data_IF_137943685535
#
_entry.id   IF_137943685535
#
_cell.length_a   1.000
_cell.length_b   1.000
_cell.length_c   1.000
_cell.angle_alpha   90.00
_cell.angle_beta   90.00
_cell.angle_gamma   90.00
#
_symmetry.space_group_name_H-M   'P 1'
#
loop_
_entity.id
_entity.type
_entity.pdbx_description
1 polymer ?
#
# COMPACT_ATOMS: atom_id res chain seq x y z
N UNK A 1 -18.25 -6.03 -6.78
CA UNK A 1 -19.70 -5.45 -7.63
C UNK A 1 -19.58 -3.98 -7.39
N UNK A 2 -19.15 -3.19 -6.30
CA UNK A 2 -19.36 -1.89 -6.60
C UNK A 2 -18.13 -1.52 -8.19
N UNK A 3 -17.09 -2.09 -8.12
CA UNK A 3 -16.04 -1.66 -9.43
C UNK A 3 -16.89 -2.13 -10.23
N UNK A 4 -17.39 -2.98 -10.61
CA UNK A 4 -17.80 -3.44 -11.71
C UNK A 4 -19.30 -2.21 -12.09
N UNK A 5 -20.30 -2.11 -11.11
CA UNK A 5 -21.04 -1.12 -11.23
C UNK A 5 -21.03 0.14 -11.67
N UNK A 6 -19.49 0.81 -11.27
CA UNK A 6 -19.35 1.81 -11.17
C UNK A 6 -18.44 1.78 -12.83
N UNK A 7 -18.24 1.20 -13.25
CA UNK A 7 -17.67 0.84 -14.57
C UNK A 7 -18.41 0.89 -15.36
N UNK A 8 -19.48 -0.20 -15.28
CA UNK A 8 -20.61 0.27 -16.46
C UNK A 8 -21.96 1.28 -16.73
N UNK A 9 -21.41 1.88 -15.64
CA UNK A 9 -21.89 3.60 -15.58
C UNK A 9 -21.13 4.45 -16.14
N UNK A 10 -19.92 4.20 -16.70
CA UNK A 10 -18.69 4.85 -16.94
C UNK A 10 -17.95 5.60 -16.13
N UNK A 11 -18.16 5.34 -14.91
CA UNK A 11 -17.45 6.77 -13.92
C UNK A 11 -16.16 6.12 -13.61
N UNK A 12 -15.18 6.87 -13.26
CA UNK A 12 -13.48 6.66 -13.15
C UNK A 12 -13.15 6.18 -11.81
N UNK A 13 -12.72 4.78 -12.17
CA UNK A 13 -12.52 3.79 -10.92
C UNK A 13 -10.92 4.06 -10.29
N UNK A 14 -10.52 4.12 -9.46
CA UNK A 14 -9.54 4.01 -8.71
C UNK A 14 -8.70 3.06 -8.37
N UNK A 15 -7.28 2.77 -8.08
CA UNK A 15 -6.88 1.04 -7.24
C UNK A 15 -7.48 1.57 -5.99
N UNK A 16 -8.10 0.17 -5.14
CA UNK A 16 -8.27 0.04 -3.75
C UNK A 16 -6.97 -1.07 -3.57
N UNK A 17 -6.77 -0.53 -1.90
CA UNK A 17 -6.40 -1.23 -1.38
C UNK A 17 -6.50 -1.68 -0.27
N UNK A 18 -6.50 -3.57 0.62
CA UNK A 18 -6.74 -4.09 1.71
C UNK A 18 -5.34 -5.05 2.54
N UNK A 19 -5.80 -5.41 3.09
CA UNK A 19 -4.94 -5.64 4.38
C UNK A 19 -5.09 -7.40 4.57
N UNK A 20 -3.89 -7.74 4.28
CA UNK A 20 -4.49 -9.36 4.32
C UNK A 20 -3.08 -9.43 5.97
N UNK A 21 -3.95 -9.99 6.85
CA UNK A 21 -3.14 -11.04 7.80
C UNK A 21 -2.63 -12.19 7.54
N UNK A 22 -2.06 -12.56 8.78
CA UNK A 22 -1.70 -14.22 8.75
C UNK A 22 -2.97 -15.00 9.13
N UNK A 23 -3.55 -15.02 9.42
CA UNK A 23 -5.29 -15.47 9.85
C UNK A 23 -5.68 -15.49 8.28
N UNK A 24 -5.43 -14.83 7.72
CA UNK A 24 -6.07 -15.02 6.17
C UNK A 24 -5.24 -15.86 5.67
N UNK A 25 -3.95 -16.07 5.39
CA UNK A 25 -2.98 -17.00 4.55
C UNK A 25 -3.49 -18.51 5.31
N UNK A 26 -3.99 -18.44 6.86
CA UNK A 26 -3.88 -19.58 7.61
C UNK A 26 -5.07 -20.40 7.57
N UNK A 27 -6.22 -19.71 7.37
CA UNK A 27 -7.39 -20.10 7.55
C UNK A 27 -8.35 -20.30 5.97
N UNK A 28 -7.93 -20.14 5.30
CA UNK A 28 -8.04 -19.91 3.86
C UNK A 28 -7.09 -20.01 2.73
N UNK A 29 -7.33 -20.65 1.46
CA UNK A 29 -6.79 -20.33 0.28
C UNK A 29 -7.10 -19.05 -0.23
N UNK A 30 -6.66 -17.89 0.57
CA UNK A 30 -6.92 -16.59 0.41
C UNK A 30 -6.08 -15.95 -1.17
N UNK A 31 -5.50 -16.14 -1.63
CA UNK A 31 -5.29 -16.10 -2.78
C UNK A 31 -6.27 -16.70 -3.98
N UNK A 32 -6.47 -17.67 -4.08
CA UNK A 32 -8.12 -18.08 -4.66
C UNK A 32 -9.14 -17.73 -4.54
N UNK A 33 -9.20 -17.25 -3.48
CA UNK A 33 -10.54 -16.42 -3.53
C UNK A 33 -10.67 -15.23 -3.91
N UNK A 34 -9.45 -14.12 -3.83
CA UNK A 34 -9.30 -12.98 -4.38
C UNK A 34 -9.61 -12.93 -5.57
N UNK A 35 -8.79 -14.05 -6.27
CA UNK A 35 -8.37 -14.66 -7.87
C UNK A 35 -9.97 -14.64 -8.07
N UNK A 36 -10.51 -15.77 -7.89
CA UNK A 36 -11.74 -16.22 -7.92
C UNK A 36 -12.82 -14.67 -8.03
N UNK A 37 -12.89 -13.67 -6.76
CA UNK A 37 -13.41 -12.40 -6.79
C UNK A 37 -13.84 -11.57 -8.41
N UNK A 38 -11.77 -11.45 -8.15
CA UNK A 38 -11.70 -10.75 -9.33
C UNK A 38 -12.13 -10.82 -10.54
N UNK A 39 -12.12 -12.33 -11.28
CA UNK A 39 -12.32 -12.60 -12.63
C UNK A 39 -14.22 -12.43 -12.70
N UNK A 40 -14.90 -12.58 -10.86
CA UNK A 40 -16.53 -13.18 -11.16
C UNK A 40 -16.70 -11.61 -11.66
N UNK A 41 -15.75 -10.68 -10.70
CA UNK A 41 -16.58 -9.01 -10.93
C UNK A 41 -15.89 -8.55 -11.93
N UNK A 42 -14.91 -9.20 -12.89
CA UNK A 42 -14.29 -8.62 -13.75
C UNK A 42 -13.37 -7.19 -13.49
N UNK A 43 -12.65 -7.55 -12.28
CA UNK A 43 -11.71 -6.41 -12.01
C UNK A 43 -10.17 -6.44 -12.41
N UNK A 44 -9.64 -5.95 -12.99
CA UNK A 44 -8.34 -5.85 -13.35
C UNK A 44 -7.47 -6.05 -11.92
N UNK A 45 -6.25 -7.03 -12.00
CA UNK A 45 -5.93 -7.34 -10.67
C UNK A 45 -4.82 -6.17 -10.33
N UNK A 46 -4.31 -5.19 -11.46
CA UNK A 46 -3.77 -3.79 -11.00
C UNK A 46 -4.57 -2.93 -10.18
N UNK A 47 -6.12 -3.22 -10.14
CA UNK A 47 -6.82 -2.29 -9.71
C UNK A 47 -7.35 -2.88 -8.04
N UNK A 48 -6.17 -3.72 -7.67
CA UNK A 48 -6.49 -4.07 -6.10
C UNK A 48 -4.66 -4.32 -5.77
N UNK A 49 -4.36 -3.48 -4.86
CA UNK A 49 -3.23 -3.66 -3.81
C UNK A 49 -3.31 -4.29 -2.85
N UNK A 50 -2.91 -5.11 -2.24
CA UNK A 50 -2.69 -6.03 -1.09
C UNK A 50 -1.52 -5.38 -0.02
N UNK A 51 -2.16 -5.02 1.31
CA UNK A 51 -0.93 -4.90 1.99
C UNK A 51 -0.80 -5.52 2.70
N UNK A 52 0.32 -5.86 3.13
CA UNK A 52 0.93 -6.58 4.33
C UNK A 52 1.85 -6.68 5.32
N UNK A 53 1.37 -6.18 6.84
CA UNK A 53 2.60 -5.65 7.64
C UNK A 53 3.25 -6.50 8.16
N UNK A 54 4.77 -5.71 8.63
CA UNK A 54 6.16 -7.00 8.72
C UNK A 54 5.24 -8.19 9.55
N UNK A 55 4.56 -8.24 10.90
CA UNK A 55 4.47 -9.15 11.77
C UNK A 55 3.64 -10.43 11.11
N UNK A 56 3.12 -9.75 9.37
CA UNK A 56 2.48 -11.28 9.06
C UNK A 56 4.06 -12.14 8.55
N UNK A 57 4.67 -11.40 8.26
CA UNK A 57 5.87 -12.32 7.64
C UNK A 57 7.11 -12.27 8.82
N UNK A 58 6.98 -12.36 9.92
CA UNK A 58 7.73 -13.00 10.94
C UNK A 58 7.35 -14.54 11.56
N UNK A 59 8.46 -15.74 11.46
CA UNK A 59 8.45 -16.34 11.39
C UNK A 59 7.71 -17.45 10.08
N UNK A 60 8.10 -16.98 9.31
CA UNK A 60 7.51 -17.15 7.78
C UNK A 60 8.29 -18.56 7.47
N UNK A 61 7.34 -19.48 7.21
CA UNK A 61 8.43 -20.92 6.76
C UNK A 61 8.66 -20.79 5.08
N UNK A 62 8.44 -19.57 4.41
CA UNK A 62 8.31 -19.87 2.81
C UNK A 62 6.88 -19.60 2.41
N UNK A 63 5.82 -20.06 3.01
CA UNK A 63 4.60 -20.34 2.71
C UNK A 63 4.04 -18.77 2.29
N UNK A 64 4.49 -17.72 3.30
CA UNK A 64 3.77 -16.29 2.73
C UNK A 64 4.29 -15.90 1.00
N UNK A 65 5.60 -15.89 1.51
CA UNK A 65 6.46 -15.67 0.53
C UNK A 65 6.26 -16.32 -0.89
N UNK A 66 6.01 -17.34 -0.70
CA UNK A 66 5.02 -18.41 -2.19
C UNK A 66 3.56 -17.65 -2.69
N UNK A 67 3.52 -16.80 -1.59
CA UNK A 67 1.60 -16.57 -2.07
C UNK A 67 1.88 -15.42 -1.83
N UNK A 68 2.66 -14.53 -1.73
CA UNK A 68 2.99 -12.88 -2.47
C UNK A 68 3.90 -12.82 -3.82
N UNK A 69 4.40 -13.61 -3.98
CA UNK A 69 5.14 -14.30 -5.40
C UNK A 69 3.72 -14.41 -5.98
N UNK A 70 3.25 -15.70 -6.08
CA UNK A 70 2.17 -15.25 -7.01
C UNK A 70 0.91 -14.29 -7.24
N UNK A 71 0.47 -13.76 -6.29
CA UNK A 71 0.20 -12.43 -6.13
C UNK A 71 0.21 -11.56 -7.57
N UNK A 72 1.76 -11.41 -7.32
CA UNK A 72 2.61 -10.53 -7.92
C UNK A 72 3.10 -10.84 -9.61
N UNK A 73 2.83 -12.57 -9.96
CA UNK A 73 2.76 -13.03 -11.14
C UNK A 73 1.51 -12.81 -11.78
N UNK A 74 0.20 -12.62 -11.14
CA UNK A 74 -0.92 -12.58 -11.41
C UNK A 74 -1.32 -10.66 -11.67
N UNK A 75 -0.25 -10.41 -11.73
CA UNK A 75 -0.03 -8.47 -12.09
C UNK A 75 -1.32 -7.88 -10.63
N UNK A 76 -1.21 -8.58 -9.68
CA UNK A 76 -1.74 -7.87 -7.95
C UNK A 76 -0.19 -7.21 -7.45
N UNK A 77 -0.52 -5.79 -7.12
CA UNK A 77 0.90 -5.17 -6.45
C UNK A 77 0.16 -5.60 -4.89
N UNK A 78 1.29 -6.11 -4.47
CA UNK A 78 1.98 -6.26 -2.99
C UNK A 78 2.51 -4.81 -2.17
N UNK A 79 2.62 -4.22 -1.29
CA UNK A 79 2.68 -3.31 -0.75
C UNK A 79 3.14 -3.93 0.91
N UNK A 80 4.20 -3.43 1.12
CA UNK A 80 4.58 -3.22 2.40
C UNK A 80 4.07 -2.44 3.70
N UNK A 81 3.61 -2.97 4.30
CA UNK A 81 2.41 -1.51 5.48
C UNK A 81 3.65 -1.35 6.87
N UNK A 82 3.11 -0.34 7.00
CA UNK A 82 3.73 0.15 8.43
C UNK A 82 5.09 0.07 8.85
N UNK A 83 5.76 0.18 7.31
CA UNK A 83 7.29 0.27 7.74
C UNK A 83 8.16 1.46 8.50
N UNK A 84 8.70 0.75 9.82
CA UNK A 84 9.25 1.39 10.31
C UNK A 84 8.48 1.34 11.81
N UNK A 85 7.03 0.80 12.02
CA UNK A 85 6.50 1.09 13.08
C UNK A 85 7.54 -0.36 14.10
N UNK A 86 7.79 -1.03 13.61
CA UNK A 86 8.71 -2.31 14.15
C UNK A 86 10.18 -2.74 14.13
N UNK A 87 10.48 -3.16 14.76
CA UNK A 87 12.02 -4.18 15.28
C UNK A 87 12.67 -4.52 14.09
N UNK A 88 12.22 -5.12 12.74
CA UNK A 88 12.39 -6.01 12.23
C UNK A 88 12.40 -5.41 10.57
N UNK A 89 11.78 -4.32 10.06
CA UNK A 89 11.68 -3.85 9.12
C UNK A 89 12.61 -4.19 7.85
N UNK A 90 13.78 -3.61 8.18
CA UNK A 90 15.15 -4.27 7.28
C UNK A 90 15.36 -5.48 6.72
N UNK A 91 15.04 -6.80 7.33
CA UNK A 91 14.84 -8.01 7.44
C UNK A 91 13.77 -8.64 6.37
N UNK A 92 12.96 -7.85 6.29
CA UNK A 92 11.64 -8.05 5.68
C UNK A 92 12.45 -8.10 4.10
N UNK A 93 12.79 -6.85 3.63
CA UNK A 93 13.02 -6.21 2.11
C UNK A 93 14.14 -7.16 1.81
N UNK A 94 14.88 -7.76 2.61
CA UNK A 94 16.00 -8.95 2.48
C UNK A 94 15.91 -9.84 1.59
N UNK A 95 14.35 -10.25 1.89
CA UNK A 95 13.89 -11.79 1.83
C UNK A 95 12.63 -11.98 1.04
N UNK A 96 12.10 -10.39 0.85
CA UNK A 96 10.83 -9.79 0.16
C UNK A 96 10.67 -8.85 -0.71
N UNK A 97 10.39 -9.00 -2.34
CA UNK A 97 10.18 -8.12 -2.86
C UNK A 97 8.64 -7.25 -3.23
N UNK A 98 9.04 -6.23 -2.46
CA UNK A 98 7.54 -5.28 -2.20
C UNK A 98 7.39 -4.45 -3.50
N UNK A 99 6.16 -3.97 -4.06
CA UNK A 99 5.73 -3.34 -5.22
C UNK A 99 6.07 -1.44 -4.16
N UNK A 100 5.74 -1.47 -3.46
CA UNK A 100 5.74 -0.15 -2.48
C UNK A 100 5.92 -0.56 -1.09
N UNK A 101 6.34 0.55 -0.53
CA UNK A 101 7.03 0.68 0.75
C UNK A 101 5.81 1.58 1.48
N UNK A 102 5.32 1.36 2.38
CA UNK A 102 4.21 2.69 2.97
C UNK A 102 4.83 3.05 4.67
N UNK A 103 5.46 4.02 4.08
CA UNK A 103 6.60 4.86 5.92
C UNK A 103 5.10 5.51 6.53
N UNK A 104 5.03 4.59 7.78
CA UNK A 104 4.54 5.17 8.52
C UNK A 104 4.59 6.09 9.11
N UNK A 105 2.77 7.06 9.64
CA UNK A 105 3.19 8.20 9.92
C UNK A 105 3.66 8.34 10.68
N UNK A 106 4.46 7.63 11.69
CA UNK A 106 4.96 8.08 13.07
C UNK A 106 6.11 8.91 12.82
N UNK A 107 6.88 9.23 12.04
CA UNK A 107 7.84 10.01 11.36
C UNK A 107 7.53 10.93 10.90
N UNK A 108 6.34 11.62 10.34
CA UNK A 108 5.70 12.98 10.37
C UNK A 108 5.34 13.12 11.50
N UNK A 109 4.68 12.82 12.69
CA UNK A 109 4.36 13.13 13.82
C UNK A 109 5.29 14.68 14.49
N UNK A 110 6.18 14.14 14.68
CA UNK A 110 7.63 14.81 15.09
C UNK A 110 8.22 15.45 13.90
N UNK A 111 8.09 16.39 12.92
CA UNK A 111 8.67 16.67 11.94
C UNK A 111 9.77 17.30 12.04
N UNK A 112 11.04 17.00 12.68
CA UNK A 112 12.05 16.93 12.61
C UNK A 112 13.42 17.09 11.68
N UNK A 113 14.32 17.76 11.50
CA UNK A 113 15.93 17.81 10.55
C UNK A 113 15.51 16.14 10.71
N UNK A 114 16.17 14.97 11.73
CA UNK A 114 16.49 14.34 12.05
C UNK A 114 15.07 12.91 11.24
N UNK A 115 14.03 13.06 11.38
CA UNK A 115 13.15 12.40 10.96
C UNK A 115 12.85 13.02 9.46
N UNK A 116 12.98 14.04 8.89
CA UNK A 116 13.49 14.11 7.51
C UNK A 116 14.29 13.51 6.69
N UNK A 117 15.68 13.50 7.48
CA UNK A 117 16.92 12.52 7.01
C UNK A 117 16.49 10.89 7.14
N UNK A 118 15.52 10.66 8.35
CA UNK A 118 15.37 9.17 8.11
C UNK A 118 14.49 9.29 6.72
N UNK A 119 13.10 9.80 6.56
CA UNK A 119 12.43 9.36 5.54
C UNK A 119 13.06 9.62 4.65
N UNK A 120 13.69 10.55 4.50
CA UNK A 120 14.60 10.74 2.52
C UNK A 120 15.33 9.40 2.47
N UNK A 121 16.33 8.50 3.63
CA UNK A 121 17.17 7.68 3.66
C UNK A 121 16.13 6.18 3.12
N UNK A 122 14.84 6.02 3.39
CA UNK A 122 14.08 5.37 3.36
C UNK A 122 13.68 5.51 1.75
N UNK A 123 13.14 6.95 0.93
CA UNK A 123 13.08 6.69 -0.05
C UNK A 123 14.04 6.29 -0.80
N UNK A 124 15.06 6.84 -0.33
CA UNK A 124 16.66 6.39 -1.61
C UNK A 124 16.48 4.63 -1.32
N UNK A 125 16.59 4.62 -0.49
CA UNK A 125 16.58 2.49 -0.32
C UNK A 125 15.78 1.85 -0.65
N UNK A 126 14.41 2.01 -1.23
CA UNK A 126 13.59 1.71 -1.91
C UNK A 126 13.57 2.00 -3.15
N UNK A 127 13.86 3.35 -3.31
CA UNK A 127 14.18 3.56 -4.81
C UNK A 127 15.63 2.47 -5.29
N UNK A 128 16.46 2.08 -4.60
CA UNK A 128 17.59 0.77 -4.42
C UNK A 128 17.16 -0.53 -4.99
N UNK A 129 15.83 -0.68 -4.59
CA UNK A 129 15.55 -1.66 -4.46
C UNK A 129 14.01 -2.01 -5.70
N UNK A 130 14.11 -1.13 -6.54
CA UNK A 130 13.45 -0.80 -7.45
C UNK A 130 11.42 -0.83 -6.90
N UNK A 131 11.32 -0.22 -5.66
CA UNK A 131 10.04 0.03 -4.87
C UNK A 131 9.64 1.53 -4.69
N UNK A 132 8.48 1.33 -5.31
CA UNK A 132 7.88 2.36 -4.87
C UNK A 132 7.93 2.88 -3.38
N UNK A 133 7.48 4.55 -3.55
CA UNK A 133 7.32 4.89 -1.62
C UNK A 133 5.88 5.56 -1.29
N UNK A 134 5.07 5.17 -0.19
CA UNK A 134 4.09 5.73 0.20
C UNK A 134 4.22 6.42 1.46
N UNK A 135 3.90 7.80 1.51
CA UNK A 135 4.22 7.90 3.07
C UNK A 135 2.54 8.55 3.61
N UNK A 136 2.68 8.06 4.87
CA UNK A 136 1.33 8.25 5.24
C UNK A 136 1.35 9.61 6.18
N UNK A 137 -0.10 9.80 6.62
CA UNK A 137 -0.01 11.12 8.05
C UNK A 137 0.07 12.58 7.51
N UNK A 138 0.30 12.37 6.24
CA UNK A 138 0.32 14.07 5.18
C UNK A 138 -0.59 14.41 6.29
N UNK A 139 -0.38 16.43 7.25
CA UNK A 139 -1.27 16.59 7.63
C UNK A 139 -1.22 18.19 7.20
N UNK A 140 0.27 18.58 6.42
CA UNK A 140 0.77 20.14 6.41
C UNK A 140 0.91 20.35 4.88
N UNK A 141 1.24 21.30 4.53
CA UNK A 141 1.80 21.91 3.23
C UNK A 141 3.56 21.59 3.43
N UNK A 142 3.89 21.41 4.36
CA UNK A 142 5.47 21.64 4.48
C UNK A 142 6.13 20.48 4.69
N UNK A 143 5.04 19.21 4.91
CA UNK A 143 5.18 17.64 4.77
C UNK A 143 5.14 17.26 3.37
N UNK A 144 4.06 17.76 2.71
CA UNK A 144 4.12 17.61 1.46
C UNK A 144 5.29 18.16 0.51
N UNK A 145 5.72 19.22 0.18
CA UNK A 145 6.39 20.33 -0.15
C UNK A 145 7.82 18.89 0.26
N UNK A 146 8.13 18.77 1.32
CA UNK A 146 9.46 18.13 1.36
C UNK A 146 9.52 16.67 0.73
N UNK A 147 8.21 15.73 0.91
CA UNK A 147 8.19 14.56 0.48
C UNK A 147 8.27 14.45 -1.25
N UNK A 148 7.81 16.10 -1.80
CA UNK A 148 7.86 15.60 -3.11
C UNK A 148 9.43 16.24 -3.63
N UNK A 149 9.94 17.18 -3.08
CA UNK A 149 11.09 17.20 -2.52
C UNK A 149 12.18 16.20 -3.13
N UNK A 150 11.64 15.15 -2.06
CA UNK A 150 12.47 14.09 -1.77
C UNK A 150 12.28 12.75 -2.96
N UNK A 151 11.15 13.11 -3.91
CA UNK A 151 10.88 12.19 -4.68
C UNK A 151 10.20 11.05 -4.07
N UNK A 152 9.27 10.99 -3.33
CA UNK A 152 8.38 10.30 -2.57
C UNK A 152 7.28 10.03 -3.51
N UNK A 153 6.88 8.98 -4.36
CA UNK A 153 5.94 8.71 -5.22
C UNK A 153 4.63 9.12 -5.22
N UNK A 154 3.99 8.37 -3.76
CA UNK A 154 2.78 8.87 -2.96
C UNK A 154 2.81 9.15 -1.82
N UNK A 155 1.51 10.10 -1.23
CA UNK A 155 1.37 10.89 -0.38
C UNK A 155 -0.27 10.22 0.25
N UNK A 156 -0.42 9.95 1.32
CA UNK A 156 -1.84 9.98 2.16
C UNK A 156 -1.72 10.87 3.34
N UNK A 157 -2.77 11.43 3.63
CA UNK A 157 -2.88 12.03 4.86
C UNK A 157 -4.33 12.79 4.86
N UNK A 158 -4.33 13.59 5.90
CA UNK A 158 -5.70 14.63 6.00
C UNK A 158 -5.20 16.02 5.79
N UNK A 159 -4.71 16.30 5.18
CA UNK A 159 -3.72 16.87 4.27
C UNK A 159 -4.66 17.09 3.00
N UNK A 160 -5.54 16.16 2.47
CA UNK A 160 -5.94 15.69 1.16
C UNK A 160 -7.60 15.34 1.65
N UNK A 161 -7.83 14.70 2.52
CA UNK A 161 -8.99 14.04 2.86
C UNK A 161 -8.95 13.41 4.41
N UNK A 162 -9.98 13.63 4.89
CA UNK A 162 -10.27 12.29 6.31
C UNK A 162 -11.10 11.16 5.15
N UNK A 163 -11.33 10.21 5.53
CA UNK A 163 -11.46 8.73 5.37
C UNK A 163 -13.30 9.46 5.10
N UNK A 164 -13.69 8.95 3.82
CA UNK A 164 -14.86 9.43 3.50
C UNK A 164 -15.94 8.42 3.45
N UNK A 165 -17.22 8.46 3.48
CA UNK A 165 -17.73 7.14 3.15
C UNK A 165 -18.25 7.36 1.65
N UNK A 166 -18.36 5.65 0.54
CA UNK A 166 -18.16 5.15 -0.58
C UNK A 166 -18.85 6.66 -1.36
N UNK A 167 -20.12 6.75 -1.31
CA UNK A 167 -20.52 8.01 -1.87
C UNK A 167 -20.65 9.28 -1.92
N UNK A 168 -19.61 9.66 -1.15
CA UNK A 168 -18.90 10.85 -1.12
C UNK A 168 -17.47 10.43 -1.74
N UNK A 169 -16.74 10.18 -1.46
CA UNK A 169 -15.74 9.78 -2.30
C UNK A 169 -15.83 9.62 -4.09
N UNK A 170 -16.85 8.98 -4.41
CA UNK A 170 -17.26 8.91 -5.96
C UNK A 170 -17.51 10.53 -6.18
N UNK A 171 -18.56 11.39 -5.42
CA UNK A 171 -18.97 12.67 -5.79
C UNK A 171 -17.09 13.54 -5.85
N UNK A 172 -15.88 13.30 -5.36
CA UNK A 172 -14.92 13.81 -5.13
C UNK A 172 -14.19 13.21 -6.43
N UNK A 173 -14.50 12.08 -7.38
CA UNK A 173 -14.49 11.30 -8.43
C UNK A 173 -14.47 12.25 -9.86
N UNK A 174 -15.95 12.05 -9.32
CA UNK A 174 -16.56 12.75 -10.67
C UNK A 174 -16.52 14.32 -11.01
N UNK A 175 -15.95 15.09 -9.69
CA UNK A 175 -15.42 16.48 -9.88
C UNK A 175 -13.72 16.86 -10.48
N UNK A 176 -12.94 15.72 -10.63
CA UNK A 176 -11.83 16.00 -11.14
C UNK A 176 -11.76 15.27 -12.80
#
# INVERSE_FOLDING_TARGET
EKYRKETDLGHKCVPISFNLSRLDFKLCNIYKEVVRLTDEYKVPHNMLHIEITESVLDDDDGFIKSQIERFQRDHFEVWMDDFGSGFSSLNVLKDYDFNYIKIDMIFLRNFTKKSQMIIQSIVDMAKRLNAGTLTEGVETQEHLDFLKEIGCDLVQGYYFSKPLPYAEVMKVLEEK
#
